data_IF_876504112911
#
_entry.id   IF_876504112911
#
_cell.length_a   1.000
_cell.length_b   1.000
_cell.length_c   1.000
_cell.angle_alpha   90.00
_cell.angle_beta   90.00
_cell.angle_gamma   90.00
#
_symmetry.space_group_name_H-M   'P 1'
#
loop_
_entity.id
_entity.type
_entity.pdbx_description
1 polymer ?
#
# COMPACT_ATOMS: atom_id res chain seq x y z
N UNK A 1 -33.36 3.36 9.12
CA UNK A 1 -32.93 4.52 9.47
C UNK A 1 -31.67 4.07 10.54
N UNK A 2 -30.35 4.14 10.00
CA UNK A 2 -29.41 3.44 10.96
C UNK A 2 -29.21 4.07 12.17
N UNK A 3 -29.13 3.46 13.16
CA UNK A 3 -28.86 4.47 14.48
C UNK A 3 -27.50 5.09 14.92
N UNK A 4 -28.12 6.07 15.48
CA UNK A 4 -26.58 6.97 15.93
C UNK A 4 -25.51 6.17 16.27
N UNK A 5 -25.43 5.31 16.95
CA UNK A 5 -24.03 4.37 16.98
C UNK A 5 -23.72 3.69 16.42
N UNK A 6 -24.61 3.28 14.92
CA UNK A 6 -24.19 2.12 13.75
C UNK A 6 -23.09 3.20 13.34
N UNK A 7 -23.69 5.17 13.19
CA UNK A 7 -23.16 5.74 12.05
C UNK A 7 -21.66 6.34 12.74
N UNK A 8 -21.60 6.29 14.49
CA UNK A 8 -20.45 6.85 15.03
C UNK A 8 -19.57 5.17 15.02
N UNK A 9 -19.87 4.33 15.11
CA UNK A 9 -19.06 3.30 14.67
C UNK A 9 -18.08 3.27 13.60
N UNK A 10 -18.80 3.37 12.00
CA UNK A 10 -18.66 3.84 11.00
C UNK A 10 -17.82 4.68 10.80
N UNK A 11 -17.84 5.84 11.38
CA UNK A 11 -17.35 7.20 11.21
C UNK A 11 -15.74 6.65 11.77
N UNK A 12 -15.65 6.51 13.20
CA UNK A 12 -14.72 5.83 14.18
C UNK A 12 -13.60 4.71 13.60
N UNK A 13 -14.06 3.75 12.25
CA UNK A 13 -13.56 2.92 11.50
C UNK A 13 -13.19 3.42 10.16
N UNK A 14 -13.53 4.58 9.57
CA UNK A 14 -12.85 5.19 8.63
C UNK A 14 -12.09 6.34 8.84
N UNK A 15 -11.80 7.02 10.35
CA UNK A 15 -10.50 7.76 11.08
C UNK A 15 -9.93 6.49 11.09
N UNK A 16 -9.84 5.22 11.81
CA UNK A 16 -8.53 4.66 12.54
C UNK A 16 -8.41 3.47 11.52
N UNK A 17 -8.98 3.53 9.81
CA UNK A 17 -8.37 2.64 8.68
C UNK A 17 -9.07 0.67 9.18
N UNK A 18 -10.00 0.64 10.02
CA UNK A 18 -10.45 -0.64 10.84
C UNK A 18 -11.71 -0.79 10.01
N UNK A 19 -11.09 -2.04 8.89
CA UNK A 19 -12.20 -2.98 8.60
C UNK A 19 -13.05 -3.17 8.35
N UNK A 20 -14.44 -3.38 7.66
CA UNK A 20 -15.58 -3.75 7.88
C UNK A 20 -15.74 -4.85 8.10
N UNK A 21 -16.97 -5.67 8.89
CA UNK A 21 -17.07 -7.10 8.89
C UNK A 21 -17.92 -7.79 7.59
N UNK A 22 -17.88 -6.87 6.43
CA UNK A 22 -17.65 -7.60 4.80
C UNK A 22 -16.43 -7.49 4.66
N UNK A 23 -15.32 -6.41 5.14
CA UNK A 23 -14.14 -6.53 4.47
C UNK A 23 -13.24 -7.87 4.88
N UNK A 24 -13.22 -8.33 6.16
CA UNK A 24 -12.71 -9.49 7.27
C UNK A 24 -13.65 -10.36 5.96
N UNK A 25 -14.71 -10.33 6.05
CA UNK A 25 -15.26 -12.01 5.27
C UNK A 25 -14.74 -12.10 3.87
N UNK A 26 -14.27 -11.07 3.24
CA UNK A 26 -13.79 -11.32 1.99
C UNK A 26 -12.13 -11.48 1.92
N UNK A 27 -11.75 -11.44 3.14
CA UNK A 27 -10.25 -11.83 2.61
C UNK A 27 -9.15 -10.83 1.57
N UNK A 28 -9.89 -9.54 1.12
CA UNK A 28 -9.37 -9.32 0.00
C UNK A 28 -8.03 -8.31 0.43
N UNK A 29 -6.58 -9.54 0.68
CA UNK A 29 -5.48 -8.34 0.69
C UNK A 29 -5.32 -7.75 -0.13
N UNK A 30 -4.99 -6.44 -0.37
CA UNK A 30 -4.86 -5.18 -0.94
C UNK A 30 -3.80 -5.68 -2.25
N UNK A 31 -4.14 -6.01 -3.18
CA UNK A 31 -2.61 -6.20 -4.34
C UNK A 31 -3.28 -5.64 -5.24
N UNK A 32 -2.42 -5.24 -6.41
CA UNK A 32 -2.09 -5.11 -7.39
C UNK A 32 -1.90 -5.78 -8.64
N UNK A 33 -1.02 -6.30 -8.34
CA UNK A 33 -0.50 -7.75 -9.37
C UNK A 33 -1.22 -8.89 -9.10
N UNK A 34 -1.95 -9.10 -8.29
CA UNK A 34 -2.44 -10.42 -7.97
C UNK A 34 -4.02 -10.37 -7.96
N UNK A 35 -4.32 -11.31 -8.02
CA UNK A 35 -6.54 -11.04 -7.91
C UNK A 35 -6.13 -11.68 -6.28
N UNK A 36 -7.09 -11.49 -5.95
CA UNK A 36 -7.51 -11.39 -4.66
C UNK A 36 -7.41 -13.26 -3.87
N UNK A 37 -7.47 -14.04 -4.77
CA UNK A 37 -7.62 -15.75 -4.26
C UNK A 37 -6.19 -15.81 -4.76
N UNK A 38 -4.91 -15.47 -5.65
CA UNK A 38 -3.76 -15.03 -5.85
C UNK A 38 -3.39 -15.03 -4.68
N UNK A 39 -3.34 -13.56 -4.04
CA UNK A 39 -2.68 -13.23 -2.91
C UNK A 39 -2.78 -13.99 -1.23
N UNK A 40 -3.83 -14.25 -1.41
CA UNK A 40 -4.20 -15.58 -0.25
C UNK A 40 -3.07 -16.34 -0.14
N UNK A 41 -2.64 -17.19 -0.97
CA UNK A 41 -1.80 -17.99 -1.63
C UNK A 41 -0.07 -18.12 -1.03
N UNK A 42 -0.29 -16.67 -0.92
CA UNK A 42 1.65 -16.16 -0.99
C UNK A 42 1.66 -15.95 0.43
N UNK A 43 2.94 -16.54 0.91
CA UNK A 43 3.28 -16.10 2.28
C UNK A 43 4.00 -14.17 2.37
N UNK A 44 4.47 -14.04 3.17
CA UNK A 44 5.07 -13.20 3.94
C UNK A 44 6.56 -12.97 3.26
N UNK A 45 7.51 -14.02 3.35
CA UNK A 45 8.54 -14.27 2.62
C UNK A 45 8.66 -14.07 0.89
N UNK A 46 7.02 -14.29 0.67
CA UNK A 46 7.18 -14.50 -1.08
C UNK A 46 7.33 -13.13 -0.97
N UNK A 47 6.20 -12.29 -0.63
CA UNK A 47 6.35 -10.81 -0.93
C UNK A 47 7.87 -10.02 -0.43
N UNK A 48 8.20 -10.20 0.21
CA UNK A 48 9.56 -9.84 0.97
C UNK A 48 10.84 -10.07 -0.26
N UNK A 49 10.92 -11.33 -1.32
CA UNK A 49 11.24 -11.81 -2.22
C UNK A 49 11.38 -10.91 -3.35
N UNK A 50 9.89 -10.67 -3.54
CA UNK A 50 9.23 -9.61 -4.62
C UNK A 50 9.65 -8.53 -4.42
N UNK A 51 9.35 -8.05 -3.26
CA UNK A 51 10.22 -6.62 -2.98
C UNK A 51 11.60 -6.06 -3.17
N UNK A 52 12.25 -7.60 -3.05
CA UNK A 52 13.44 -7.56 -3.07
C UNK A 52 14.30 -7.63 -4.68
N UNK A 53 13.52 -8.53 -5.68
CA UNK A 53 13.43 -8.54 -6.71
C UNK A 53 13.21 -7.49 -7.65
N UNK A 54 12.34 -6.54 -7.53
CA UNK A 54 11.62 -4.89 -7.42
C UNK A 54 12.55 -3.93 -7.24
N UNK A 55 13.12 -4.07 -6.24
CA UNK A 55 14.59 -2.94 -5.64
C UNK A 55 15.39 -3.26 -6.64
N UNK A 56 16.29 -4.73 -7.32
CA UNK A 56 16.86 -5.04 -7.78
C UNK A 56 16.86 -4.68 -9.59
N UNK A 57 15.99 -4.71 -10.10
CA UNK A 57 15.43 -4.12 -11.67
C UNK A 57 15.21 -2.87 -11.67
N UNK A 58 14.36 -1.60 -10.61
CA UNK A 58 14.71 -0.65 -10.31
C UNK A 58 15.82 0.30 -10.42
N UNK A 59 16.47 -0.28 -9.00
CA UNK A 59 18.27 0.07 -9.37
C UNK A 59 19.06 0.35 -10.45
N UNK A 60 18.73 -0.81 -10.89
CA UNK A 60 19.91 -0.59 -13.03
C UNK A 60 18.94 1.39 -13.78
N UNK A 61 18.54 1.70 -13.15
CA UNK A 61 17.32 2.57 -13.70
C UNK A 61 17.89 3.90 -12.72
N UNK A 62 17.07 3.69 -11.69
CA UNK A 62 17.54 4.97 -10.57
C UNK A 62 18.40 3.84 -8.97
N UNK A 63 19.26 4.25 -9.14
CA UNK A 63 20.35 3.63 -8.32
C UNK A 63 19.88 3.74 -6.74
N UNK A 64 19.30 5.32 -6.42
CA UNK A 64 18.83 5.52 -5.13
C UNK A 64 18.01 4.97 -4.56
N UNK A 65 17.83 4.08 -5.24
CA UNK A 65 16.31 3.08 -4.65
C UNK A 65 17.53 1.91 -4.03
N UNK A 66 18.28 1.28 -4.26
CA UNK A 66 18.92 0.02 -3.83
C UNK A 66 19.20 0.69 -1.71
N UNK A 67 19.03 1.71 -1.67
CA UNK A 67 19.54 2.07 -0.09
C UNK A 67 17.69 2.07 0.81
N UNK A 68 16.85 1.43 -0.24
CA UNK A 68 15.75 0.96 0.03
C UNK A 68 15.51 -0.50 0.38
N UNK A 69 16.55 -1.32 -0.19
CA UNK A 69 16.90 -2.65 0.31
C UNK A 69 16.35 -3.65 1.44
N UNK A 70 17.12 -2.48 2.67
CA UNK A 70 16.41 -2.86 3.48
C UNK A 70 15.37 -2.78 4.45
N UNK A 71 13.99 -2.46 3.77
CA UNK A 71 12.90 -2.42 4.09
C UNK A 71 12.43 -4.01 3.86
N UNK A 72 13.13 -4.36 2.55
CA UNK A 72 12.53 -5.68 2.78
C UNK A 72 13.13 -7.06 3.28
N UNK A 73 14.43 -6.46 4.51
CA UNK A 73 14.81 -7.12 5.11
C UNK A 73 14.68 -8.00 6.44
N UNK A 74 15.02 -9.15 6.40
CA UNK A 74 14.27 -9.38 8.24
C UNK A 74 12.26 -10.01 8.36
N UNK A 75 12.04 -9.95 9.22
CA UNK A 75 10.50 -10.38 9.83
C UNK A 75 10.05 -9.46 9.54
N UNK A 76 8.34 -9.79 8.81
CA UNK A 76 7.23 -8.86 8.83
C UNK A 76 7.06 -8.30 10.05
N UNK A 77 7.21 -7.22 10.27
CA UNK A 77 6.96 -6.20 11.29
C UNK A 77 5.34 -6.00 11.56
N UNK A 78 4.92 -5.94 12.12
CA UNK A 78 3.42 -5.33 12.38
C UNK A 78 2.92 -4.24 13.00
N UNK A 79 2.66 -2.95 11.96
CA UNK A 79 2.99 -1.66 11.94
C UNK A 79 1.77 -1.28 13.03
N UNK A 80 0.89 -1.89 13.43
CA UNK A 80 -0.04 -1.45 14.10
C UNK A 80 0.37 -1.27 15.86
N UNK A 81 1.82 -2.47 16.03
CA UNK A 81 2.57 -2.66 17.49
C UNK A 81 3.88 -1.70 17.74
N UNK A 82 4.04 -0.31 16.76
CA UNK A 82 5.23 -0.18 16.19
C UNK A 82 4.80 1.23 17.54
N UNK A 83 6.08 2.04 17.84
CA UNK A 83 5.95 3.10 18.55
C UNK A 83 5.19 4.35 17.69
N UNK A 84 4.23 5.24 17.96
CA UNK A 84 4.02 6.49 17.00
C UNK A 84 5.90 6.76 16.73
N UNK A 85 7.11 7.12 16.67
CA UNK A 85 8.06 7.85 16.53
C UNK A 85 8.53 6.89 15.21
N UNK A 86 8.27 5.35 15.63
CA UNK A 86 8.97 4.44 14.66
C UNK A 86 7.96 4.10 13.62
N UNK A 87 7.04 4.36 13.31
CA UNK A 87 5.68 4.68 12.84
C UNK A 87 5.99 5.83 11.88
N UNK A 88 6.30 7.19 12.23
CA UNK A 88 6.95 8.30 11.44
C UNK A 88 7.77 8.26 10.63
N UNK A 89 9.19 7.56 11.23
CA UNK A 89 10.68 7.31 10.77
C UNK A 89 10.00 6.06 9.59
N UNK A 90 8.98 5.27 10.00
CA UNK A 90 8.84 4.51 8.45
C UNK A 90 7.92 4.67 7.47
N UNK A 91 7.05 5.86 7.69
CA UNK A 91 6.61 6.55 7.08
C UNK A 91 7.54 7.47 6.08
N UNK A 92 7.98 8.17 6.52
CA UNK A 92 9.19 8.85 6.01
C UNK A 92 10.00 8.14 5.04
N UNK A 93 10.74 6.80 5.31
CA UNK A 93 11.70 6.27 4.46
C UNK A 93 10.48 5.57 2.89
N UNK A 94 9.04 5.18 3.53
CA UNK A 94 8.84 5.08 2.70
C UNK A 94 7.80 5.85 1.59
N UNK A 95 7.76 6.97 2.45
CA UNK A 95 7.38 8.36 1.00
C UNK A 95 8.87 8.53 0.09
N UNK A 96 9.70 8.26 1.00
CA UNK A 96 11.21 8.82 0.03
C UNK A 96 11.16 7.74 -1.23
N UNK A 97 10.78 6.23 -0.94
CA UNK A 97 10.55 5.30 -1.86
C UNK A 97 9.98 5.85 -3.15
N UNK A 98 8.46 5.99 -2.50
CA UNK A 98 7.63 6.14 -3.24
C UNK A 98 7.71 7.35 -4.13
N UNK A 99 8.64 7.83 -3.91
CA UNK A 99 9.33 9.60 -4.75
C UNK A 99 10.34 9.18 -5.71
N UNK A 100 11.03 7.99 -5.97
CA UNK A 100 12.15 7.77 -6.43
C UNK A 100 11.33 6.61 -7.57
N UNK A 101 10.22 6.08 -6.97
CA UNK A 101 9.39 4.84 -8.09
C UNK A 101 8.83 5.88 -8.72
N UNK A 102 8.32 7.04 -8.63
CA UNK A 102 6.98 7.58 -9.23
C UNK A 102 7.42 7.97 -10.63
N UNK A 103 8.68 8.41 -11.57
CA UNK A 103 9.23 8.26 -12.61
C UNK A 103 9.09 7.01 -13.57
N UNK A 104 8.89 5.85 -12.64
CA UNK A 104 9.32 4.31 -12.78
C UNK A 104 7.92 3.46 -12.81
N UNK A 105 7.06 4.20 -12.36
CA UNK A 105 5.52 3.50 -11.95
C UNK A 105 5.22 2.59 -12.41
N UNK A 106 5.31 2.91 -13.88
CA UNK A 106 4.77 1.30 -14.82
C UNK A 106 5.55 0.32 -14.59
N UNK A 107 6.60 0.40 -14.42
CA UNK A 107 7.87 -0.77 -15.10
C UNK A 107 7.08 -1.96 -13.93
N UNK A 108 7.78 -3.23 -14.29
CA UNK A 108 7.59 -4.17 -13.49
C UNK A 108 7.79 -4.43 -11.96
N UNK A 109 9.36 -4.02 -11.71
CA UNK A 109 9.71 -3.63 -11.09
C UNK A 109 9.57 -2.91 -9.58
N UNK A 110 8.89 -1.86 -10.39
CA UNK A 110 7.79 -0.69 -9.33
C UNK A 110 6.64 -1.33 -8.70
N UNK A 111 6.04 -1.88 -9.64
CA UNK A 111 4.54 -2.32 -9.53
C UNK A 111 5.10 -3.85 -8.15
N UNK A 112 5.90 -4.71 -8.32
CA UNK A 112 6.68 -5.63 -7.50
C UNK A 112 6.77 -5.00 -6.18
N UNK A 113 7.63 -3.96 -5.92
CA UNK A 113 8.13 -3.04 -4.82
C UNK A 113 6.60 -2.62 -4.19
N UNK A 114 5.77 -1.73 -4.71
CA UNK A 114 4.61 -0.96 -4.70
C UNK A 114 3.65 -2.42 -3.58
N UNK A 115 3.26 -3.67 -4.53
CA UNK A 115 2.52 -4.99 -3.80
C UNK A 115 3.30 -5.12 -2.13
N UNK A 116 4.48 -5.47 -2.42
CA UNK A 116 5.50 -5.89 -0.80
C UNK A 116 5.29 -4.83 0.02
N UNK A 117 5.13 -3.47 -0.40
CA UNK A 117 4.39 -2.26 0.58
C UNK A 117 3.03 -2.82 0.87
N UNK A 118 1.69 -3.03 0.04
CA UNK A 118 1.03 -3.14 0.54
C UNK A 118 0.84 -4.26 1.58
N UNK A 119 1.47 -4.85 1.16
CA UNK A 119 1.04 -6.52 2.25
C UNK A 119 2.04 -6.60 3.39
N UNK A 120 2.85 -5.67 3.50
CA UNK A 120 3.82 -5.91 4.63
C UNK A 120 4.01 -4.57 5.58
N UNK A 121 3.41 -3.11 4.97
CA UNK A 121 3.66 -2.04 5.49
C UNK A 121 2.03 -1.33 5.34
N UNK A 122 1.14 -2.29 4.90
CA UNK A 122 -0.44 -1.60 5.00
C UNK A 122 -0.07 -0.16 4.75
N UNK A 123 0.47 0.11 3.16
CA UNK A 123 0.73 1.53 3.05
C UNK A 123 -0.87 1.94 2.42
N UNK A 124 -1.36 0.83 2.23
CA UNK A 124 -3.23 1.17 1.78
C UNK A 124 -3.38 2.12 2.82
N UNK A 125 -3.65 1.95 4.14
CA UNK A 125 -3.48 2.77 4.98
C UNK A 125 -2.98 3.46 5.74
N UNK A 126 -1.56 3.78 5.97
CA UNK A 126 -0.85 4.41 6.72
C UNK A 126 -0.33 5.71 5.61
N UNK A 127 0.41 5.25 4.22
CA UNK A 127 0.95 6.11 3.32
C UNK A 127 0.01 6.19 1.91
N UNK A 128 -1.57 6.15 2.48
CA UNK A 128 -2.81 7.02 1.06
C UNK A 128 -2.01 7.85 0.29
N UNK A 129 -1.70 8.79 0.98
CA UNK A 129 -1.36 10.25 0.36
C UNK A 129 -0.09 9.87 -0.64
N UNK A 130 0.56 9.36 -0.13
CA UNK A 130 2.29 9.42 -0.48
C UNK A 130 1.89 8.27 -1.84
N UNK A 131 1.30 7.60 -1.66
CA UNK A 131 1.01 6.18 -2.81
C UNK A 131 -0.20 6.88 -4.34
N UNK A 132 -1.23 7.60 -3.84
CA UNK A 132 -1.84 8.46 -5.19
C UNK A 132 -0.76 9.26 -5.41
N UNK A 133 -0.37 10.16 -4.86
CA UNK A 133 0.77 11.09 -5.35
C UNK A 133 1.64 10.35 -6.53
N UNK A 134 2.49 9.13 -6.15
CA UNK A 134 2.99 8.31 -6.51
C UNK A 134 2.30 8.16 -8.51
N UNK A 135 1.25 7.43 -8.15
CA UNK A 135 0.77 6.67 -9.58
C UNK A 135 0.34 8.28 -10.07
N UNK A 136 -0.09 9.31 -9.67
CA UNK A 136 -1.17 10.64 -10.12
C UNK A 136 -0.75 10.76 -11.83
N UNK A 137 0.65 10.90 -11.88
CA UNK A 137 1.04 11.25 -13.22
C UNK A 137 0.49 10.42 -14.23
N UNK A 138 -0.02 9.26 -13.98
CA UNK A 138 0.01 7.57 -14.86
C UNK A 138 -1.74 7.40 -14.45
N UNK A 139 -2.65 8.55 -14.27
CA UNK A 139 -4.14 8.44 -13.42
C UNK A 139 -5.14 7.70 -14.52
N UNK A 140 -4.81 7.59 -16.05
CA UNK A 140 -5.20 7.10 -17.36
C UNK A 140 -5.18 5.19 -17.43
N UNK A 141 -3.37 5.10 -16.70
CA UNK A 141 -3.40 3.64 -16.76
C UNK A 141 -4.17 2.47 -15.78
N UNK A 142 -4.26 1.68 -15.94
CA UNK A 142 -4.94 0.40 -15.47
C UNK A 142 -4.43 0.02 -14.13
N UNK A 143 -2.27 0.14 -14.06
CA UNK A 143 -1.73 -0.26 -12.76
C UNK A 143 -2.41 0.63 -11.69
N UNK A 144 -2.46 1.91 -12.22
CA UNK A 144 -3.11 3.08 -11.54
C UNK A 144 -4.68 2.56 -10.85
N UNK A 145 -5.95 2.63 -11.73
CA UNK A 145 -6.76 2.19 -11.27
C UNK A 145 -6.84 0.73 -10.51
N UNK A 146 -5.94 -0.16 -10.29
CA UNK A 146 -5.95 -1.18 -9.62
C UNK A 146 -5.74 -1.00 -8.21
N UNK A 147 -4.11 0.32 -8.09
CA UNK A 147 -4.13 1.04 -6.95
C UNK A 147 -5.06 1.62 -6.31
N UNK A 148 -5.86 2.48 -6.95
CA UNK A 148 -7.42 2.70 -6.67
C UNK A 148 -8.30 2.19 -5.59
N UNK A 149 -7.98 0.87 -6.47
CA UNK A 149 -9.53 -0.13 -6.49
C UNK A 149 -8.51 -0.66 -4.77
N UNK A 150 -7.09 -1.10 -4.81
CA UNK A 150 -6.44 -1.82 -3.32
C UNK A 150 -6.66 -0.32 -2.02
N UNK A 151 -6.34 0.96 -2.28
CA UNK A 151 -6.93 1.65 -1.39
C UNK A 151 -8.35 2.26 -1.01
N UNK A 152 -9.16 1.30 -1.55
CA UNK A 152 -10.41 1.59 -0.90
C UNK A 152 -11.14 3.27 -0.42
N UNK A 153 -10.62 3.93 -1.25
CA UNK A 153 -10.54 5.35 -1.34
C UNK A 153 -12.45 5.94 -1.25
N UNK A 154 -12.86 5.04 -1.36
CA UNK A 154 -14.77 4.88 -1.30
C UNK A 154 -15.04 6.23 0.55
N UNK A 155 -15.14 7.36 0.21
CA UNK A 155 -15.63 8.34 1.62
C UNK A 155 -14.16 8.80 1.81
N UNK A 156 -13.38 9.15 1.71
CA UNK A 156 -12.27 9.84 1.46
C UNK A 156 -12.63 11.14 1.18
N UNK A 157 -12.38 12.11 2.01
CA UNK A 157 -13.21 13.93 1.70
C UNK A 157 -12.36 14.64 1.22
N UNK A 158 -10.98 13.85 0.47
CA UNK A 158 -10.11 14.71 -0.03
C UNK A 158 -9.88 14.10 -1.25
N UNK A 159 -10.23 12.56 -1.65
CA UNK A 159 -9.41 11.52 -2.26
C UNK A 159 -10.99 11.44 -3.02
N UNK A 160 -12.26 11.77 -2.91
CA UNK A 160 -13.61 11.27 -3.35
C UNK A 160 -13.62 11.38 -4.70
N UNK A 161 -13.17 12.74 -5.22
CA UNK A 161 -13.55 12.50 -6.77
C UNK A 161 -12.54 11.20 -7.37
N UNK A 162 -11.81 10.85 -6.91
CA UNK A 162 -11.11 9.37 -7.62
C UNK A 162 -12.15 8.41 -8.06
N UNK A 163 -13.34 8.29 -7.14
CA UNK A 163 -14.56 7.16 -7.01
C UNK A 163 -15.52 7.38 -7.92
#
# INVERSE_FOLDING_TARGET
MPSILEAQLKRHRIKHGLPTRKELKKGATPSILFSPQEAWHYDADSFSALGRHGIKEVSALEPDVAASGALFEGHSTDRDSLLPQQNEELNAKIRHLLVLLSPHFLTRGSQEIIEALLYRYRVDRFNTEDLIACGLPYHDSPVFTRVLQALQIKGNEKWGWLT
#
